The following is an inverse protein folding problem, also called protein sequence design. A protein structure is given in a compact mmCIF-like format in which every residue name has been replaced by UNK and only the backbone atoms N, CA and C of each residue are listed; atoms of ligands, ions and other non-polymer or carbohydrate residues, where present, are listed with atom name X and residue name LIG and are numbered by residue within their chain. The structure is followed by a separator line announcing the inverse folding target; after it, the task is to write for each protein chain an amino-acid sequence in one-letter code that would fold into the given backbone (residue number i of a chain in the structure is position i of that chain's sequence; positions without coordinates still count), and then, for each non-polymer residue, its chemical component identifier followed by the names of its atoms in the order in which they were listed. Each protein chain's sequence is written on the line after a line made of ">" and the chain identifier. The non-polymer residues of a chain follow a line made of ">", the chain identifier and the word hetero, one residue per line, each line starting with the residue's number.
data_IF_287821639139
#
_entry.id   IF_287821639139
#
_cell.length_a   1.000
_cell.length_b   1.000
_cell.length_c   1.000
_cell.angle_alpha   90.00
_cell.angle_beta   90.00
_cell.angle_gamma   90.00
#
_symmetry.space_group_name_H-M   'P 1'
#
loop_
_entity.id
_entity.type
_entity.pdbx_description
1 polymer ?
#
# COMPACT_ATOMS: atom_id res chain seq x y z
N UNK A 1 -8.12 4.19 18.61
CA UNK A 1 -7.64 3.62 17.49
C UNK A 1 -6.74 3.98 16.92
N UNK A 2 -5.48 4.50 16.75
CA UNK A 2 -4.15 5.00 16.18
C UNK A 2 -4.34 4.66 14.31
N UNK A 3 -4.05 5.43 13.81
CA UNK A 3 -4.19 5.13 12.05
C UNK A 3 -3.13 4.11 12.22
N UNK A 4 -2.21 4.15 12.40
CA UNK A 4 -1.14 3.28 12.86
C UNK A 4 -1.09 2.03 12.47
N UNK A 5 -1.91 1.55 13.98
CA UNK A 5 -2.60 0.44 14.23
C UNK A 5 -3.26 -0.33 13.05
N UNK A 6 -4.63 0.33 12.31
CA UNK A 6 -4.80 0.18 11.50
C UNK A 6 -4.61 -0.73 10.31
N UNK A 7 -3.34 0.25 10.11
CA UNK A 7 -2.47 -0.13 9.13
C UNK A 7 -1.97 -1.28 9.21
N UNK A 8 -1.10 -1.08 10.42
CA UNK A 8 -0.61 -2.45 10.87
C UNK A 8 -1.02 -3.77 10.39
N UNK A 9 -2.51 -3.45 11.42
CA UNK A 9 -3.32 -5.19 11.58
C UNK A 9 -3.68 -4.94 10.08
N UNK A 10 -4.26 -4.68 9.26
CA UNK A 10 -4.27 -5.23 7.48
C UNK A 10 -3.03 -5.54 7.16
N UNK A 11 -2.55 -4.69 7.18
CA UNK A 11 -0.82 -5.87 6.65
C UNK A 11 -0.52 -7.30 6.91
N UNK A 12 -1.15 -7.07 8.66
CA UNK A 12 -0.53 -8.65 8.98
C UNK A 12 -1.63 -9.28 8.67
N UNK A 13 -2.77 -8.99 8.73
CA UNK A 13 -4.14 -9.84 8.27
C UNK A 13 -3.41 -10.20 6.83
N UNK A 14 -3.21 -9.41 5.66
CA UNK A 14 -3.25 -9.87 4.02
C UNK A 14 -2.44 -10.43 4.21
N UNK A 15 -1.04 -10.36 5.03
CA UNK A 15 0.38 -11.23 5.33
C UNK A 15 -0.04 -12.76 5.58
N UNK A 16 -1.00 -13.10 6.34
CA UNK A 16 -1.48 -14.50 6.75
C UNK A 16 -2.17 -15.23 6.34
N UNK A 17 -3.05 -14.37 5.31
CA UNK A 17 -4.42 -14.87 4.58
C UNK A 17 -4.49 -14.84 3.45
N UNK A 18 -3.57 -13.46 2.58
CA UNK A 18 -3.47 -13.06 1.25
C UNK A 18 -5.14 -12.94 0.86
N UNK A 19 -5.63 -12.27 1.58
CA UNK A 19 -7.56 -11.58 1.19
C UNK A 19 -7.42 -10.13 1.24
N UNK A 20 -7.11 -9.81 0.94
CA UNK A 20 -7.22 -8.31 0.15
C UNK A 20 -9.00 -7.69 -0.03
N UNK A 21 -8.95 -7.08 1.07
CA UNK A 21 -10.33 -6.32 1.72
C UNK A 21 -10.17 -5.27 0.74
N UNK A 22 -10.71 -4.93 -0.14
CA UNK A 22 -11.35 -3.87 -1.22
C UNK A 22 -11.44 -2.23 -0.27
N UNK A 23 -12.53 -2.54 0.47
CA UNK A 23 -13.17 -1.04 0.96
C UNK A 23 -12.18 -0.91 2.45
N UNK A 24 -11.66 -2.00 2.76
CA UNK A 24 -10.66 -1.96 3.60
C UNK A 24 -9.55 -1.24 3.15
N UNK A 25 -8.94 -1.60 2.32
CA UNK A 25 -7.65 -0.99 1.77
C UNK A 25 -7.65 -0.16 1.44
N UNK A 26 -8.78 0.15 0.82
CA UNK A 26 -9.23 2.17 0.04
C UNK A 26 -9.82 3.31 1.25
N UNK A 27 -10.03 2.17 1.96
CA UNK A 27 -10.18 3.27 3.83
C UNK A 27 -8.85 3.64 3.71
N UNK A 28 -8.08 2.55 4.28
CA UNK A 28 -7.10 3.51 5.06
C UNK A 28 -5.84 3.98 4.10
N UNK A 29 -5.83 3.38 2.58
CA UNK A 29 -5.03 4.81 2.11
C UNK A 29 -5.89 6.04 1.75
N UNK A 30 -7.19 6.12 1.58
CA UNK A 30 -7.65 6.79 1.33
C UNK A 30 -7.54 8.12 2.70
N UNK A 31 -7.51 7.63 3.89
CA UNK A 31 -7.57 8.47 5.29
C UNK A 31 -5.79 8.41 5.62
N UNK A 32 -4.95 7.93 5.04
CA UNK A 32 -3.22 7.75 5.00
C UNK A 32 -2.49 8.82 4.00
N UNK A 33 -3.07 8.72 3.14
CA UNK A 33 -2.40 9.40 1.53
C UNK A 33 -3.51 10.73 1.59
N UNK A 34 -4.56 11.20 2.11
CA UNK A 34 -5.04 12.19 1.66
C UNK A 34 -6.04 12.21 0.61
N UNK A 35 -6.74 10.92 -0.01
CA UNK A 35 -7.22 10.80 -0.92
C UNK A 35 -8.75 10.20 -1.20
N UNK A 36 -9.41 10.57 -2.17
CA UNK A 36 -10.66 10.37 -2.65
C UNK A 36 -10.72 9.19 -3.61
N UNK A 37 -9.79 8.65 -4.09
CA UNK A 37 -10.10 7.24 -4.88
C UNK A 37 -10.81 6.35 -4.67
N UNK A 38 -11.84 6.26 -5.53
CA UNK A 38 -12.81 4.96 -5.61
C UNK A 38 -12.18 3.71 -5.45
N UNK A 39 -12.94 3.18 -4.95
CA UNK A 39 -12.23 1.31 -4.56
C UNK A 39 -12.30 0.60 -6.41
N UNK A 40 -11.27 -0.40 -6.20
CA UNK A 40 -11.47 -0.97 -7.72
C UNK A 40 -10.92 -2.09 -7.35
N UNK A 41 -11.58 -3.02 -7.92
CA UNK A 41 -11.53 -4.56 -7.71
C UNK A 41 -10.45 -5.23 -8.57
N UNK A 42 -9.45 -4.54 -9.18
CA UNK A 42 -8.39 -5.34 -9.75
C UNK A 42 -7.28 -5.96 -8.52
N UNK A 43 -7.43 -7.01 -8.41
CA UNK A 43 -6.31 -7.30 -7.67
C UNK A 43 -5.11 -7.01 -7.24
N UNK A 44 -4.62 -6.53 -8.88
CA UNK A 44 -2.89 -5.78 -8.97
C UNK A 44 -2.69 -4.15 -8.10
N UNK A 45 -3.64 -3.94 -8.53
CA UNK A 45 -4.06 -2.47 -7.40
C UNK A 45 -4.10 -2.32 -6.18
N UNK A 46 -5.04 -3.48 -5.32
CA UNK A 46 -5.12 -3.69 -4.25
C UNK A 46 -3.99 -4.26 -3.33
N UNK A 47 -3.08 -4.98 -3.93
CA UNK A 47 -1.86 -5.55 -3.65
C UNK A 47 -0.49 -4.31 -4.32
N UNK A 48 -0.77 -3.31 -4.68
CA UNK A 48 -0.01 -1.98 -4.94
C UNK A 48 -0.31 -0.96 -4.03
N UNK A 49 -1.69 -0.83 -3.76
CA UNK A 49 -2.14 -0.38 -2.85
C UNK A 49 -1.30 -0.69 -0.80
N UNK A 50 -1.80 -1.43 -0.63
CA UNK A 50 -0.87 -2.10 0.34
C UNK A 50 0.61 -2.25 0.26
N UNK A 51 0.79 -2.41 -0.66
CA UNK A 51 2.88 -2.34 -0.52
C UNK A 51 3.08 -0.46 -0.10
N UNK A 52 2.47 0.54 -0.70
CA UNK A 52 2.58 1.73 -0.14
C UNK A 52 1.80 1.65 1.20
N UNK A 53 1.22 1.68 1.92
CA UNK A 53 0.38 1.40 3.13
C UNK A 53 2.05 0.55 3.76
N UNK A 54 2.83 -0.29 3.42
CA UNK A 54 3.51 -1.01 3.95
C UNK A 54 5.10 0.01 4.01
N UNK A 55 5.02 0.67 3.16
CA UNK A 55 6.45 1.68 2.85
C UNK A 55 5.76 2.74 3.80
N UNK A 56 4.80 3.05 3.51
CA UNK A 56 4.41 4.27 4.56
C UNK A 56 4.26 3.95 6.13
N UNK A 57 4.36 2.82 6.41
CA UNK A 57 4.57 2.21 7.99
C UNK A 57 5.42 2.34 8.41
N UNK A 58 6.42 1.72 7.15
CA UNK A 58 8.01 1.86 7.67
C UNK A 58 8.49 3.20 7.79
N UNK A 59 8.02 4.17 6.78
CA UNK A 59 9.12 5.35 7.06
C UNK A 59 8.19 6.17 8.78
N UNK A 60 7.05 5.58 9.34
CA UNK A 60 6.42 6.23 10.33
C UNK A 60 7.48 4.82 11.17
N UNK A 61 8.03 4.22 11.25
CA UNK A 61 9.10 3.55 12.37
C UNK A 61 10.18 4.07 12.24
N UNK A 62 10.90 4.51 10.98
CA UNK A 62 11.91 4.65 10.31
C UNK A 62 12.47 6.25 10.57
N UNK A 63 11.06 7.01 10.77
CA UNK A 63 11.42 8.66 11.25
C UNK A 63 12.59 7.97 12.84
N UNK A 64 12.34 6.87 13.21
CA UNK A 64 13.36 6.80 14.44
C UNK A 64 15.20 5.89 13.48
N UNK A 65 14.69 5.45 12.60
CA UNK A 65 16.30 4.93 11.73
C UNK A 65 16.03 5.70 9.99
N UNK A 66 16.94 6.05 9.40
CA UNK A 66 17.03 6.44 8.12
C UNK A 66 16.56 5.63 6.54
N UNK A 67 16.12 5.89 5.58
CA UNK A 67 15.29 5.15 4.43
C UNK A 67 16.21 4.35 3.42
N UNK A 68 15.60 3.34 3.49
CA UNK A 68 15.87 2.64 2.08
C UNK A 68 14.48 1.56 1.47
N UNK A 69 13.88 2.32 0.49
CA UNK A 69 14.27 1.65 -1.33
C UNK A 69 13.16 2.51 -2.02
N UNK A 70 14.04 2.89 -2.66
CA UNK A 70 13.29 3.26 -4.03
C UNK A 70 13.51 1.92 -5.07
N UNK A 71 12.28 1.72 -5.52
CA UNK A 71 12.16 0.56 -6.31
C UNK A 71 11.58 1.17 -7.87
N UNK A 72 12.89 1.56 -8.62
CA UNK A 72 12.90 1.43 -10.24
C UNK A 72 11.76 0.74 -11.06
N UNK A 73 11.59 1.98 -11.58
CA UNK A 73 10.08 2.00 -13.00
C UNK A 73 11.34 0.61 -14.10
N UNK A 74 10.42 -0.03 -14.39
CA UNK A 74 10.69 -0.80 -15.61
C UNK A 74 10.27 -0.51 -16.57
N UNK A 75 10.30 0.38 -17.42
CA UNK A 75 10.02 0.96 -18.50
C UNK A 75 9.71 -0.53 -19.87
N UNK A 76 8.29 -0.50 -19.76
CA UNK A 76 8.30 -1.62 -21.35
C UNK A 76 8.47 -0.72 -22.35
N UNK A 77 9.61 -0.95 -23.55
CA UNK A 77 9.60 -0.31 -25.07
C UNK A 77 8.44 -0.92 -25.44
N UNK A 78 8.20 0.02 -26.30
CA UNK A 78 7.21 -0.02 -27.37
C UNK A 78 7.78 -1.04 -28.29
N UNK A 79 6.92 -1.76 -29.10
CA UNK A 79 7.73 -2.77 -30.14
C UNK A 79 6.22 -2.50 -30.93
N UNK A 80 6.73 -1.64 -32.06
CA UNK A 80 6.03 -0.90 -33.27
C UNK A 80 6.44 -2.09 -34.14
N UNK A 81 5.82 -3.00 -34.88
CA UNK A 81 5.93 -3.37 -36.28
C UNK A 81 4.38 -3.84 -36.92
#
# INVERSE_FOLDING_TARGET
>A
MELKEKVKTLIADVDKTHRYSMSRIYGLYNEVFDKSEAPQSCASCLIRKVKSLRVWLDEQNAETVQPVSEKKRRSKKAVTK
#
